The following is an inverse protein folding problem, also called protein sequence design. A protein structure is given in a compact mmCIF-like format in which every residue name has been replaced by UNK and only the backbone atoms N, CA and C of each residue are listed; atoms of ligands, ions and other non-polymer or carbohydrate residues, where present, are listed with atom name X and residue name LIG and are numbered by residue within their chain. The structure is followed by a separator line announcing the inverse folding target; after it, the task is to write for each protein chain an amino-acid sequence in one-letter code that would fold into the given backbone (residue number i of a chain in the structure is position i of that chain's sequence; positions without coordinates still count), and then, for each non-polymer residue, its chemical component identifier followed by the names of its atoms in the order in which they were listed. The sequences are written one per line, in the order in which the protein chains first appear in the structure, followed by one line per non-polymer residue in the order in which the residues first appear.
data_IF_311051740925
#
_entry.id   IF_311051740925
#
_cell.length_a   1.000
_cell.length_b   1.000
_cell.length_c   1.000
_cell.angle_alpha   90.00
_cell.angle_beta   90.00
_cell.angle_gamma   90.00
#
_symmetry.space_group_name_H-M   'P 1'
#
loop_
_entity.id
_entity.type
_entity.pdbx_description
1 polymer ?
#
# COMPACT_ATOMS: atom_id res chain seq x y z
N UNK A 1 18.95 -14.56 2.62
CA UNK A 1 18.07 -13.88 1.37
C UNK A 1 17.39 -12.97 1.73
N UNK A 2 17.56 -12.25 2.57
CA UNK A 2 16.65 -10.72 3.01
C UNK A 2 17.98 -9.50 2.12
N UNK A 3 19.10 -10.05 2.76
CA UNK A 3 20.82 -9.21 2.59
C UNK A 3 20.78 -8.96 1.51
N UNK A 4 20.42 -10.04 0.69
CA UNK A 4 20.79 -10.17 -0.60
C UNK A 4 19.98 -9.70 -2.07
N UNK A 5 18.94 -9.31 -1.25
CA UNK A 5 17.52 -8.24 -2.03
C UNK A 5 17.65 -6.51 -1.74
N UNK A 6 18.05 -6.68 -0.36
CA UNK A 6 18.60 -4.97 0.06
C UNK A 6 20.26 -4.34 -0.81
N UNK A 7 20.41 -5.46 -0.66
CA UNK A 7 22.00 -4.95 -1.31
C UNK A 7 22.13 -4.92 -2.90
N UNK A 8 21.23 -5.29 -3.59
CA UNK A 8 20.97 -5.41 -4.74
C UNK A 8 19.68 -3.79 -5.13
N UNK A 9 18.56 -3.44 -3.97
CA UNK A 9 18.17 -2.48 -4.09
C UNK A 9 19.47 -0.99 -3.84
N UNK A 10 19.67 -1.23 -3.18
CA UNK A 10 20.59 -0.25 -2.39
C UNK A 10 22.06 0.22 -3.68
N UNK A 11 22.31 -0.59 -3.90
CA UNK A 11 23.13 -0.52 -5.60
C UNK A 11 22.17 0.63 -6.90
N UNK A 12 21.04 -0.16 -6.62
CA UNK A 12 20.31 0.59 -7.64
C UNK A 12 20.26 2.28 -7.43
N UNK A 13 19.66 2.63 -6.53
CA UNK A 13 19.46 3.73 -5.62
C UNK A 13 20.76 4.93 -5.49
N UNK A 14 22.45 4.13 -5.20
CA UNK A 14 23.60 5.06 -5.14
C UNK A 14 24.14 4.84 -6.94
N UNK A 15 23.12 3.84 -8.10
CA UNK A 15 23.78 4.50 -9.36
C UNK A 15 22.83 4.68 -10.13
N UNK A 16 21.10 5.06 -9.89
CA UNK A 16 20.25 5.41 -11.06
C UNK A 16 21.00 7.22 -10.90
N UNK A 17 20.39 7.73 -12.31
CA UNK A 17 20.47 9.00 -12.48
C UNK A 17 18.73 9.79 -11.36
N UNK A 18 18.85 10.85 -11.21
CA UNK A 18 18.04 12.03 -10.35
C UNK A 18 16.85 11.22 -11.70
N UNK A 19 16.81 11.68 -12.56
CA UNK A 19 15.37 11.30 -13.54
C UNK A 19 15.18 9.77 -13.26
N UNK A 20 16.01 8.76 -13.67
CA UNK A 20 15.36 7.43 -13.46
C UNK A 20 14.59 7.51 -11.84
N UNK A 21 15.62 8.34 -10.26
CA UNK A 21 14.67 8.14 -9.04
C UNK A 21 13.27 8.64 -9.30
N UNK A 22 13.18 10.28 -9.89
CA UNK A 22 11.94 11.12 -10.08
C UNK A 22 10.85 10.12 -10.64
N UNK A 23 11.22 9.39 -12.02
CA UNK A 23 10.13 8.43 -12.79
C UNK A 23 9.81 7.52 -11.45
N UNK A 24 10.39 6.60 -10.78
CA UNK A 24 10.48 6.05 -9.82
C UNK A 24 9.29 6.62 -8.89
N UNK A 25 9.88 7.43 -8.89
CA UNK A 25 8.30 8.27 -7.53
C UNK A 25 7.19 8.34 -8.17
N UNK A 26 7.11 9.04 -9.81
CA UNK A 26 5.88 9.37 -10.31
C UNK A 26 5.19 7.95 -10.55
N UNK A 27 5.55 6.84 -10.89
CA UNK A 27 4.92 5.28 -10.87
C UNK A 27 4.43 4.57 -9.43
N UNK A 28 5.29 5.54 -8.08
CA UNK A 28 4.51 5.07 -6.43
C UNK A 28 3.37 5.96 -6.69
N UNK A 29 3.32 7.23 -7.28
CA UNK A 29 2.00 8.07 -6.88
C UNK A 29 0.94 7.08 -7.45
N UNK A 30 1.06 6.85 -9.02
CA UNK A 30 0.31 6.08 -9.32
C UNK A 30 0.19 4.96 -8.93
N UNK A 31 0.84 4.10 -8.38
CA UNK A 31 0.20 3.18 -7.33
C UNK A 31 -0.58 3.29 -6.63
N UNK A 32 -0.05 4.36 -5.74
CA UNK A 32 -0.28 4.28 -4.31
C UNK A 32 -2.36 5.30 -4.55
N UNK A 33 -2.31 5.81 -5.93
CA UNK A 33 -3.85 6.40 -6.03
C UNK A 33 -4.58 5.10 -6.52
N UNK A 34 -3.72 3.80 -7.18
CA UNK A 34 -4.30 2.73 -7.81
C UNK A 34 -4.99 1.84 -6.41
N UNK A 35 -4.36 1.45 -5.79
CA UNK A 35 -4.73 1.12 -3.94
C UNK A 35 -5.34 2.17 -3.25
N UNK A 36 -5.72 3.03 -3.42
CA UNK A 36 -6.92 3.89 -2.84
C UNK A 36 -8.62 3.36 -3.49
N UNK A 37 -8.40 3.39 -4.89
CA UNK A 37 -9.61 2.52 -5.78
C UNK A 37 -9.81 1.29 -5.49
N UNK A 38 -8.29 0.61 -5.85
CA UNK A 38 -8.74 -1.10 -4.62
C UNK A 38 -9.24 -1.19 -3.29
N UNK A 39 -8.85 -0.58 -2.40
CA UNK A 39 -9.41 -0.91 -0.71
C UNK A 39 -10.76 0.09 -0.76
N UNK A 40 -11.09 1.44 -1.84
CA UNK A 40 -12.49 1.40 -1.59
C UNK A 40 -13.41 0.25 -2.90
N UNK A 41 -12.90 -0.50 -3.35
CA UNK A 41 -13.44 -2.02 -4.31
C UNK A 41 -13.64 -3.39 -2.96
N UNK A 42 -12.64 -3.01 -2.24
CA UNK A 42 -13.12 -4.35 -1.05
C UNK A 42 -13.98 -3.61 -0.33
N UNK A 43 -14.39 -2.79 0.34
CA UNK A 43 -15.01 -1.93 0.97
C UNK A 43 -16.73 -2.44 0.31
N UNK A 44 -16.56 -2.36 -0.63
CA UNK A 44 -17.69 -2.55 -1.29
C UNK A 44 -18.32 -3.57 -1.24
N UNK A 45 -17.10 -4.57 -1.55
CA UNK A 45 -17.65 -6.21 -1.44
C UNK A 45 -18.03 -6.61 -0.17
N UNK A 46 -17.52 -5.69 1.06
CA UNK A 46 -17.88 -6.32 2.57
C UNK A 46 -19.14 -5.87 2.54
N UNK A 47 -19.17 -4.56 2.56
CA UNK A 47 -20.34 -4.04 2.55
C UNK A 47 -21.42 -4.89 1.62
N UNK A 48 -21.58 -5.55 0.35
CA UNK A 48 -22.22 -6.22 -0.08
C UNK A 48 -22.80 -7.20 0.48
N UNK A 49 -21.60 -8.04 1.68
CA UNK A 49 -21.55 -9.10 1.75
C UNK A 49 -22.28 -9.50 3.67
N UNK A 50 -22.12 -8.10 4.07
CA UNK A 50 -21.90 -7.61 5.59
C UNK A 50 -23.08 -8.67 6.49
N UNK A 51 -24.24 -8.66 5.45
CA UNK A 51 -25.31 -9.60 6.76
C UNK A 51 -24.47 -10.89 6.44
N UNK A 52 -23.93 -11.40 5.73
CA UNK A 52 -24.14 -12.74 5.29
C UNK A 52 -22.65 -12.98 6.76
N UNK A 53 -21.93 -12.61 6.67
CA UNK A 53 -20.29 -12.06 7.46
C UNK A 53 -20.57 -12.23 8.76
N UNK A 54 -21.74 -11.22 9.24
CA UNK A 54 -21.85 -11.55 10.66
C UNK A 54 -23.12 -12.41 11.18
N UNK A 55 -23.68 -12.68 10.52
CA UNK A 55 -24.20 -14.35 10.89
C UNK A 55 -23.68 -15.87 10.77
N UNK A 56 -22.66 -15.53 10.13
CA UNK A 56 -21.81 -16.87 10.06
C UNK A 56 -20.38 -16.33 11.45
N UNK A 57 -20.47 -15.63 12.62
CA UNK A 57 -19.87 -15.67 13.45
C UNK A 57 -18.47 -14.78 13.24
N UNK A 58 -18.59 -14.67 12.43
CA UNK A 58 -17.58 -13.94 11.75
C UNK A 58 -17.44 -12.05 11.75
N UNK A 59 -17.73 -11.80 13.11
CA UNK A 59 -17.96 -10.60 13.68
C UNK A 59 -17.36 -9.49 13.62
N UNK A 60 -16.03 -10.29 14.91
CA UNK A 60 -14.60 -9.82 14.96
C UNK A 60 -14.20 -9.80 14.24
N UNK A 61 -13.92 -10.79 13.16
CA UNK A 61 -12.49 -10.95 12.09
C UNK A 61 -13.30 -9.81 10.73
N UNK A 62 -14.47 -9.49 10.72
CA UNK A 62 -14.80 -8.43 9.65
C UNK A 62 -15.03 -7.16 10.14
N UNK A 63 -15.37 -6.95 11.62
CA UNK A 63 -15.06 -5.49 12.46
C UNK A 63 -13.32 -4.78 12.22
N UNK A 64 -12.70 -5.75 12.62
CA UNK A 64 -10.91 -5.75 12.24
C UNK A 64 -10.77 -5.74 11.25
N UNK A 65 -10.60 -6.28 9.94
CA UNK A 65 -10.71 -5.42 8.78
C UNK A 65 -11.27 -4.35 8.02
N UNK A 66 -12.36 -3.97 8.37
CA UNK A 66 -12.94 -3.05 8.15
C UNK A 66 -12.40 -1.33 8.53
N UNK A 67 -11.62 -2.04 9.92
CA UNK A 67 -11.15 -0.86 11.02
C UNK A 67 -9.97 -0.45 10.22
N UNK A 68 -9.15 -1.90 9.89
CA UNK A 68 -8.02 -1.69 8.92
C UNK A 68 -7.96 -0.69 7.57
N UNK A 69 -8.63 -1.27 6.53
CA UNK A 69 -9.04 -0.65 5.48
C UNK A 69 -9.93 0.97 5.69
N UNK A 70 -10.33 1.32 6.85
CA UNK A 70 -10.92 2.43 6.73
C UNK A 70 -9.03 3.08 7.30
N UNK A 71 -8.50 2.73 8.14
CA UNK A 71 -7.23 3.19 8.81
C UNK A 71 -6.12 3.74 7.30
N UNK A 72 -5.93 2.92 6.80
CA UNK A 72 -5.69 2.49 5.34
C UNK A 72 -6.10 3.86 4.52
N UNK A 73 -7.19 3.60 4.10
CA UNK A 73 -7.93 4.79 3.38
C UNK A 73 -7.90 6.26 3.64
N UNK A 74 -7.93 6.43 5.12
CA UNK A 74 -8.09 7.73 5.97
C UNK A 74 -7.08 8.09 5.95
N UNK A 75 -5.81 7.53 6.53
CA UNK A 75 -4.56 8.36 7.14
C UNK A 75 -3.40 7.37 6.13
N UNK A 76 -3.68 6.21 6.13
CA UNK A 76 -2.28 5.44 5.34
C UNK A 76 -1.85 5.71 4.03
N UNK A 77 -2.73 6.06 3.24
CA UNK A 77 -2.83 6.37 1.69
C UNK A 77 -1.81 7.90 1.68
N UNK A 78 -2.75 8.67 2.66
CA UNK A 78 -2.53 10.23 2.69
C UNK A 78 -0.76 10.59 2.54
N UNK A 79 -0.27 10.01 4.10
CA UNK A 79 0.85 9.92 4.63
C UNK A 79 1.77 9.41 3.61
N UNK A 80 1.75 8.03 2.71
CA UNK A 80 2.45 7.88 1.87
C UNK A 80 2.51 9.19 0.48
N UNK A 81 1.38 9.80 -0.04
CA UNK A 81 1.68 10.57 -0.70
C UNK A 81 1.92 11.63 -0.13
N UNK A 82 2.24 12.44 0.85
CA UNK A 82 2.56 13.80 1.21
C UNK A 82 4.16 13.32 1.28
N UNK A 83 4.63 11.89 1.80
CA UNK A 83 6.05 11.63 1.57
C UNK A 83 7.02 12.07 0.22
N UNK A 84 5.73 11.36 -0.51
CA UNK A 84 6.50 11.63 -1.95
C UNK A 84 6.11 12.86 -2.39
N UNK A 85 5.42 13.38 -2.63
CA UNK A 85 5.38 14.82 -2.73
C UNK A 85 6.44 15.92 -1.94
N UNK A 86 6.88 15.48 -0.96
CA UNK A 86 7.42 16.82 0.06
C UNK A 86 9.20 16.09 -0.86
N UNK A 87 9.20 14.67 -1.08
CA UNK A 87 10.62 14.19 -1.99
C UNK A 87 10.29 14.88 -3.21
N UNK A 88 9.62 15.11 -3.80
CA UNK A 88 9.83 15.66 -5.46
C UNK A 88 9.56 17.12 -4.89
N UNK A 89 9.28 17.66 -4.34
CA UNK A 89 9.96 19.32 -3.67
C UNK A 89 11.29 19.20 -3.51
N UNK A 90 11.96 18.09 -2.26
CA UNK A 90 13.46 18.08 -2.25
C UNK A 90 14.52 18.25 -3.71
N UNK A 91 13.87 17.17 -4.37
CA UNK A 91 14.29 17.47 -5.62
C UNK A 91 14.69 18.54 -6.37
N UNK A 92 13.34 19.37 -6.59
CA UNK A 92 13.30 20.74 -7.19
C UNK A 92 14.00 21.70 -6.07
N UNK A 93 14.31 21.46 -4.80
CA UNK A 93 15.58 22.09 -4.33
C UNK A 93 16.87 21.85 -4.36
N UNK A 94 17.19 20.69 -4.99
CA UNK A 94 18.47 19.85 -5.43
C UNK A 94 19.04 20.59 -6.76
N UNK A 95 17.70 20.59 -7.53
CA UNK A 95 18.04 21.16 -9.24
C UNK A 95 18.61 22.60 -8.79
N UNK A 96 18.14 23.48 -7.61
CA UNK A 96 18.66 24.95 -7.37
C UNK A 96 19.87 24.94 -6.43
N UNK A 97 20.33 23.74 -6.00
CA UNK A 97 21.25 23.64 -5.24
C UNK A 97 21.32 24.11 -3.69
N UNK A 98 20.13 23.89 -3.04
CA UNK A 98 19.96 23.96 -2.10
C UNK A 98 19.65 22.59 -1.25
N UNK A 99 19.75 21.82 -1.78
CA UNK A 99 19.79 20.48 -1.14
C UNK A 99 20.95 19.43 -1.53
N UNK A 100 21.05 18.29 -0.95
CA UNK A 100 21.93 17.46 -0.73
C UNK A 100 21.62 16.58 -1.64
N UNK A 101 22.48 16.13 -2.91
CA UNK A 101 21.95 14.68 -3.70
C UNK A 101 22.16 13.07 -2.84
N UNK A 102 23.53 13.32 -1.54
CA UNK A 102 23.20 12.41 -0.92
C UNK A 102 21.86 12.51 -0.03
N UNK A 103 21.37 13.55 0.68
CA UNK A 103 20.13 13.52 1.38
C UNK A 103 18.98 13.06 0.81
N UNK A 104 18.87 13.41 -0.83
CA UNK A 104 17.50 13.16 -1.45
C UNK A 104 17.53 11.50 -1.63
N UNK A 105 18.95 11.07 -1.94
CA UNK A 105 18.51 9.50 -2.18
C UNK A 105 19.05 8.67 -1.11
N UNK A 106 19.11 9.30 0.11
CA UNK A 106 18.67 8.07 0.99
C UNK A 106 17.39 8.61 1.45
N UNK A 107 16.48 9.76 1.59
CA UNK A 107 15.37 9.78 1.08
C UNK A 107 14.07 8.83 0.64
N UNK A 108 15.12 8.87 -0.66
CA UNK A 108 13.98 7.89 -1.81
C UNK A 108 14.72 6.28 -1.34
N UNK A 109 15.59 5.93 -0.84
CA UNK A 109 15.61 4.76 0.07
C UNK A 109 14.58 3.81 0.84
N UNK A 110 14.06 5.56 1.79
CA UNK A 110 13.51 5.12 2.91
C UNK A 110 11.94 4.98 2.31
N UNK A 111 11.82 6.27 1.28
CA UNK A 111 10.33 6.03 0.12
C UNK A 111 10.09 4.54 -0.20
N UNK A 112 11.44 4.19 -0.53
CA UNK A 112 11.02 2.55 -1.28
C UNK A 112 11.23 1.13 -0.28
N UNK A 113 11.11 1.72 1.04
CA UNK A 113 11.24 1.09 1.82
C UNK A 113 9.76 1.04 2.81
N UNK A 114 9.36 1.96 3.02
CA UNK A 114 7.60 2.53 3.06
C UNK A 114 6.96 1.78 2.21
N UNK A 115 7.17 2.12 0.41
CA UNK A 115 6.28 1.56 -0.13
C UNK A 115 5.86 0.05 -0.21
N UNK A 116 7.35 -0.44 0.38
CA UNK A 116 7.50 -2.03 0.23
C UNK A 116 6.74 -2.74 1.56
N UNK A 117 6.99 -1.68 2.57
CA UNK A 117 6.08 -3.08 3.76
C UNK A 117 4.66 -2.05 3.49
N UNK A 118 4.28 -0.94 3.03
CA UNK A 118 2.58 -0.60 2.87
C UNK A 118 2.20 -1.82 1.64
N UNK A 119 2.61 -2.21 0.84
CA UNK A 119 2.71 -3.51 -0.38
C UNK A 119 2.28 -4.83 0.53
N UNK A 120 3.21 -4.68 0.89
CA UNK A 120 2.74 -5.95 2.02
C UNK A 120 1.88 -5.97 2.80
N UNK A 121 1.28 -4.79 3.36
CA UNK A 121 0.48 -4.94 4.48
C UNK A 121 -1.17 -5.09 3.12
N UNK A 122 -0.80 -4.36 2.69
CA UNK A 122 -1.68 -4.64 1.75
C UNK A 122 -2.26 -5.74 1.23
N UNK A 123 -1.81 -6.40 0.77
CA UNK A 123 -1.42 -7.99 0.14
C UNK A 123 -2.21 -8.78 1.21
N UNK A 124 -1.68 -8.85 2.98
CA UNK A 124 -2.26 -9.38 3.47
C UNK A 124 -3.73 -9.23 4.23
N UNK A 125 -4.04 -8.19 3.85
CA UNK A 125 -5.63 -7.30 3.64
C UNK A 125 -6.06 -7.85 2.62
N UNK A 126 -5.90 -8.12 1.91
CA UNK A 126 -6.42 -8.57 0.68
C UNK A 126 -6.49 -9.91 0.94
N UNK A 127 -5.64 -10.57 1.11
CA UNK A 127 -5.85 -12.10 1.51
C UNK A 127 -6.90 -12.24 2.04
N UNK A 128 -6.72 -11.46 3.64
CA UNK A 128 -8.20 -11.71 4.81
C UNK A 128 -9.87 -11.67 4.41
N UNK A 129 -9.58 -10.56 3.57
CA UNK A 129 -10.74 -10.19 2.68
C UNK A 129 -11.07 -11.45 1.92
N UNK A 130 -10.41 -11.90 1.09
CA UNK A 130 -10.56 -13.11 -0.04
C UNK A 130 -11.24 -14.13 0.89
N UNK A 131 -10.25 -14.72 1.62
CA UNK A 131 -10.86 -15.82 2.71
C UNK A 131 -12.28 -15.94 3.22
N UNK A 132 -12.61 -14.28 3.69
CA UNK A 132 -13.70 -13.95 4.47
C UNK A 132 -15.19 -13.88 3.35
N UNK A 133 -14.63 -13.62 2.24
CA UNK A 133 -15.79 -13.60 1.08
C UNK A 133 -16.11 -15.13 0.82
N UNK A 134 -14.81 -16.27 0.94
CA UNK A 134 -14.98 -17.22 0.52
C UNK A 134 -16.01 -18.15 1.06
N UNK A 135 -15.68 -17.77 2.81
CA UNK A 135 -16.37 -18.52 3.83
C UNK A 135 -17.89 -18.18 3.57
N UNK A 136 -18.26 -17.18 3.41
CA UNK A 136 -19.61 -16.32 2.97
C UNK A 136 -20.29 -17.46 2.01
N UNK A 137 -19.35 -17.45 1.15
CA UNK A 137 -19.73 -17.88 -0.52
C UNK A 137 -20.33 -19.24 -0.28
N UNK A 138 -18.95 -20.29 0.57
CA UNK A 138 -19.12 -21.78 0.68
C UNK A 138 -20.38 -22.10 1.82
N UNK A 139 -20.50 -21.09 2.55
CA UNK A 139 -21.63 -21.22 3.80
C UNK A 139 -22.87 -21.50 2.84
N UNK A 140 -23.19 -20.46 1.94
CA UNK A 140 -23.71 -20.01 0.93
C UNK A 140 -24.74 -21.26 0.20
N UNK A 141 -23.46 -21.96 -0.33
CA UNK A 141 -24.00 -23.45 -1.29
C UNK A 141 -24.08 -24.35 0.01
N UNK A 142 -24.09 -24.81 0.63
CA UNK A 142 -24.38 -25.87 2.04
C UNK A 142 -25.81 -25.72 2.19
N UNK A 143 -26.94 -24.64 1.46
CA UNK A 143 -28.44 -25.17 2.02
C UNK A 143 -29.36 -24.97 0.71
N UNK A 144 -28.59 -25.28 -0.54
CA UNK A 144 -29.09 -25.80 -1.43
C UNK A 144 -29.22 -27.11 -2.14
N UNK A 145 -30.91 -27.54 -1.38
CA UNK A 145 -30.98 -29.38 -1.94
C UNK A 145 -30.76 -30.17 -2.83
#
# INVERSE_FOLDING_TARGET
MMDLFLTRKDKFHDQSSLEDLHNVTLNWESQVQFWKDEIRFFQDIIDKYFLQMVSNDNLDTTTEIVDEMSSIRDRGLSDLMSKMELHEEHLSSLMNQEWSEEAYRKEHIKLAQDMHQFNNGLVQLKQRVFNLVEDVRNESKTFLP
#
